data_IF_661595389335
#
_entry.id   IF_661595389335
#
_cell.length_a   1.000
_cell.length_b   1.000
_cell.length_c   1.000
_cell.angle_alpha   90.00
_cell.angle_beta   90.00
_cell.angle_gamma   90.00
#
_symmetry.space_group_name_H-M   'P 1'
#
loop_
_entity.id
_entity.type
_entity.pdbx_description
1 polymer ?
#
# COMPACT_ATOMS: atom_id res chain seq x y z
N UNK A 1 -5.71 14.22 -24.06
CA UNK A 1 -4.76 12.95 -23.46
C UNK A 1 -4.87 13.15 -21.84
N UNK A 2 -5.70 12.51 -21.09
CA UNK A 2 -6.48 12.52 -19.66
C UNK A 2 -5.42 11.70 -19.11
N UNK A 3 -4.29 12.27 -18.41
CA UNK A 3 -2.86 11.84 -17.48
C UNK A 3 -3.93 10.95 -16.57
N UNK A 4 -4.15 9.67 -16.19
CA UNK A 4 -4.31 8.83 -14.90
C UNK A 4 -4.07 8.88 -14.01
N UNK A 5 -3.99 9.53 -13.13
CA UNK A 5 -3.28 9.98 -11.58
C UNK A 5 -3.46 8.12 -11.18
N UNK A 6 -2.77 7.79 -10.59
CA UNK A 6 -2.91 6.00 -9.84
C UNK A 6 -3.43 6.68 -8.38
N UNK A 7 -3.72 5.63 -7.67
CA UNK A 7 -4.03 5.61 -6.21
C UNK A 7 -3.20 6.84 -5.26
N UNK A 8 -2.03 6.26 -5.65
CA UNK A 8 -1.22 7.29 -4.40
C UNK A 8 -0.21 8.21 -5.36
N UNK A 9 -0.16 8.06 -6.91
CA UNK A 9 0.64 9.10 -8.05
C UNK A 9 1.13 10.86 -6.76
N UNK A 10 -0.04 11.27 -6.51
CA UNK A 10 -0.33 12.28 -5.92
C UNK A 10 1.08 12.81 -4.70
N UNK A 11 1.03 11.65 -4.15
CA UNK A 11 2.00 11.56 -3.02
C UNK A 11 3.55 11.99 -3.51
N UNK A 12 4.01 12.04 -4.12
CA UNK A 12 5.81 12.06 -4.64
C UNK A 12 5.91 13.31 -5.93
N UNK A 13 5.21 14.67 -5.69
CA UNK A 13 5.69 15.63 -6.65
C UNK A 13 5.82 16.96 -5.66
N UNK A 14 6.55 16.76 -4.61
CA UNK A 14 7.23 17.99 -3.99
C UNK A 14 8.65 18.23 -3.43
N UNK A 15 9.21 17.80 -4.60
CA UNK A 15 10.64 18.19 -4.40
C UNK A 15 11.55 18.67 -5.28
N UNK A 16 11.73 20.03 -5.62
CA UNK A 16 12.41 20.95 -6.69
C UNK A 16 11.69 22.38 -6.72
N UNK A 17 12.38 23.08 -5.72
CA UNK A 17 13.36 24.78 -6.39
C UNK A 17 13.11 25.42 -4.81
N UNK A 18 14.25 25.38 -4.11
CA UNK A 18 14.66 26.35 -3.36
C UNK A 18 15.44 27.11 -4.58
N UNK A 19 15.01 28.52 -4.37
CA UNK A 19 16.15 29.56 -4.86
C UNK A 19 15.47 30.47 -4.23
N UNK A 20 16.49 31.38 -2.76
CA UNK A 20 15.88 32.74 -2.32
C UNK A 20 14.81 33.79 -2.86
N UNK A 21 13.87 34.28 -2.25
CA UNK A 21 13.83 35.32 -1.79
C UNK A 21 13.57 35.95 -0.76
N UNK A 22 14.28 37.35 -0.46
CA UNK A 22 13.93 37.70 0.43
C UNK A 22 12.71 38.79 1.34
N UNK A 23 13.21 38.49 2.86
CA UNK A 23 12.08 39.18 4.16
C UNK A 23 11.55 40.35 3.47
N UNK A 24 9.95 40.27 3.05
CA UNK A 24 8.98 41.59 3.67
C UNK A 24 7.88 40.84 4.32
N UNK A 25 7.98 40.76 5.64
CA UNK A 25 6.87 40.71 6.36
C UNK A 25 5.73 41.53 5.36
N UNK A 26 4.40 40.34 5.17
CA UNK A 26 2.69 40.68 5.03
C UNK A 26 2.45 39.94 5.70
N UNK A 27 1.51 39.81 6.50
CA UNK A 27 1.06 38.78 6.82
C UNK A 27 -0.13 38.56 5.94
N UNK A 28 0.16 36.81 5.42
CA UNK A 28 -1.30 36.63 4.25
C UNK A 28 -1.74 35.99 4.98
N UNK A 29 -3.19 37.04 4.92
CA UNK A 29 -4.36 37.17 4.90
C UNK A 29 -5.12 35.54 4.64
N UNK A 30 -4.79 34.74 5.20
CA UNK A 30 -5.49 33.26 5.10
C UNK A 30 -6.72 33.18 4.50
N UNK A 31 -6.95 33.52 3.15
CA UNK A 31 -8.36 33.91 2.38
C UNK A 31 -9.40 32.61 3.61
N UNK A 32 -10.12 33.57 4.18
CA UNK A 32 -11.18 32.33 4.70
C UNK A 32 -11.81 31.24 4.19
N UNK A 33 -11.77 30.36 4.82
CA UNK A 33 -12.04 28.98 4.12
C UNK A 33 -13.70 29.02 4.22
N UNK A 34 -14.17 28.94 3.23
CA UNK A 34 -15.87 28.64 2.92
C UNK A 34 -16.25 28.01 3.82
N UNK A 35 -17.47 28.40 4.94
CA UNK A 35 -18.02 27.30 5.50
C UNK A 35 -18.13 25.85 5.17
N UNK A 36 -18.18 24.78 5.88
CA UNK A 36 -18.32 23.35 5.28
C UNK A 36 -20.08 23.08 4.82
N UNK A 37 -20.61 23.86 5.75
CA UNK A 37 -22.20 23.54 4.72
C UNK A 37 -22.77 24.32 3.92
N UNK A 38 -21.59 25.59 3.66
CA UNK A 38 -21.75 26.64 2.45
C UNK A 38 -21.07 25.24 0.97
N UNK A 39 -19.98 25.18 1.37
CA UNK A 39 -19.19 24.25 1.00
C UNK A 39 -20.27 23.02 0.13
N UNK A 40 -21.20 22.34 1.08
CA UNK A 40 -21.86 21.13 0.71
C UNK A 40 -23.15 21.46 -0.52
N UNK A 41 -23.31 22.73 0.04
CA UNK A 41 -24.35 23.12 -0.91
C UNK A 41 -23.83 23.78 -2.49
N UNK A 42 -22.87 23.92 -1.95
CA UNK A 42 -22.20 24.82 -3.62
C UNK A 42 -21.73 23.25 -4.45
N UNK A 43 -20.91 22.22 -3.46
CA UNK A 43 -21.06 21.27 -4.24
C UNK A 43 -21.78 19.82 -4.49
N UNK A 44 -22.98 20.17 -4.42
CA UNK A 44 -24.45 20.05 -4.86
C UNK A 44 -24.83 19.81 -6.38
N UNK A 45 -24.30 20.88 -6.85
CA UNK A 45 -24.33 21.56 -8.32
C UNK A 45 -23.56 20.75 -9.10
N UNK A 46 -22.48 20.41 -8.51
CA UNK A 46 -21.48 19.04 -9.25
C UNK A 46 -21.65 17.90 -9.39
N UNK A 47 -22.67 17.27 -7.77
CA UNK A 47 -23.27 15.93 -7.55
C UNK A 47 -24.12 15.87 -8.96
N UNK A 48 -25.02 16.91 -9.00
CA UNK A 48 -26.06 16.66 -10.14
C UNK A 48 -25.66 16.64 -11.65
N UNK A 49 -24.41 17.52 -12.15
CA UNK A 49 -23.80 17.40 -12.98
C UNK A 49 -23.41 16.06 -13.16
N UNK A 50 -23.23 14.92 -12.23
CA UNK A 50 -22.89 13.66 -12.07
C UNK A 50 -23.69 12.76 -12.18
N UNK A 51 -25.14 13.01 -12.07
CA UNK A 51 -26.02 12.30 -12.14
C UNK A 51 -26.56 12.03 -10.96
N UNK A 52 -26.16 12.44 -9.75
CA UNK A 52 -26.64 12.35 -8.52
C UNK A 52 -27.89 13.12 -8.16
N UNK A 53 -29.05 12.02 -7.61
CA UNK A 53 -30.15 12.61 -7.55
C UNK A 53 -29.65 12.89 -5.94
N UNK A 54 -30.84 14.57 -5.67
CA UNK A 54 -31.01 15.28 -4.28
C UNK A 54 -31.13 14.28 -3.16
N UNK A 55 -31.83 13.04 -3.55
CA UNK A 55 -32.23 11.58 -2.68
C UNK A 55 -30.83 11.26 -2.05
N UNK A 56 -30.23 10.72 -2.58
CA UNK A 56 -28.64 10.16 -2.30
C UNK A 56 -27.93 10.82 -1.88
N UNK A 57 -28.16 12.32 -2.47
CA UNK A 57 -26.74 13.65 -1.65
C UNK A 57 -27.11 13.69 -0.64
N UNK A 58 -28.76 14.17 -0.37
CA UNK A 58 -29.26 14.65 1.25
C UNK A 58 -28.95 13.11 2.16
N UNK A 59 -29.30 12.14 1.55
CA UNK A 59 -28.91 10.97 2.51
C UNK A 59 -27.56 10.60 2.92
N UNK A 60 -26.21 11.22 2.00
CA UNK A 60 -25.03 11.28 2.14
C UNK A 60 -24.34 12.87 3.31
N UNK A 61 -25.05 13.19 2.21
CA UNK A 61 -24.16 14.91 2.78
C UNK A 61 -24.92 15.98 3.65
N UNK A 62 -26.38 15.52 3.43
CA UNK A 62 -27.37 16.73 4.65
C UNK A 62 -27.04 16.76 5.57
N UNK A 63 -26.79 16.14 6.70
CA UNK A 63 -26.64 15.67 8.17
C UNK A 63 -24.37 15.71 8.35
N UNK A 64 -24.07 15.65 6.87
CA UNK A 64 -22.57 15.15 7.29
C UNK A 64 -21.39 16.30 7.99
N UNK A 65 -20.80 15.55 8.82
CA UNK A 65 -19.69 16.73 9.74
C UNK A 65 -18.38 16.21 8.78
N UNK A 66 -17.51 16.72 8.49
CA UNK A 66 -16.16 16.14 7.84
C UNK A 66 -15.03 15.89 8.90
N UNK A 67 -14.52 15.03 8.95
CA UNK A 67 -13.59 14.30 9.68
C UNK A 67 -12.24 15.32 9.13
N UNK A 68 -11.85 15.96 10.40
CA UNK A 68 -10.24 17.40 9.75
C UNK A 68 -9.35 16.17 10.42
N UNK A 69 -9.18 15.09 11.18
CA UNK A 69 -8.09 14.79 11.99
C UNK A 69 -7.73 13.79 10.69
N UNK A 70 -8.50 13.54 9.55
CA UNK A 70 -7.33 13.17 8.34
C UNK A 70 -6.50 13.89 7.17
N UNK A 71 -6.57 15.62 8.28
CA UNK A 71 -5.18 16.10 8.12
C UNK A 71 -3.83 16.21 8.12
N UNK A 72 -4.04 15.57 9.16
CA UNK A 72 -2.78 15.26 9.90
C UNK A 72 -2.31 14.18 9.28
N UNK A 73 -2.78 12.95 9.07
CA UNK A 73 -2.49 11.62 8.56
C UNK A 73 -2.34 12.20 7.21
N UNK A 74 -2.86 12.92 5.93
CA UNK A 74 -2.11 13.35 5.09
C UNK A 74 -0.67 13.82 5.25
N UNK A 75 -0.31 14.70 6.23
CA UNK A 75 1.14 14.80 6.12
C UNK A 75 2.10 13.95 6.51
N UNK A 76 1.78 13.31 7.69
CA UNK A 76 2.07 12.45 8.08
C UNK A 76 2.24 10.42 7.60
N UNK A 77 3.57 10.71 6.72
CA UNK A 77 3.16 9.70 6.08
C UNK A 77 4.96 8.78 6.71
N UNK A 78 4.88 7.69 7.50
CA UNK A 78 6.12 7.12 8.11
C UNK A 78 6.91 6.05 6.63
N UNK A 79 5.97 5.87 6.07
CA UNK A 79 7.00 5.48 4.53
C UNK A 79 8.40 6.23 4.41
N UNK A 80 8.74 7.49 4.48
CA UNK A 80 9.95 8.03 4.35
C UNK A 80 10.80 8.27 5.46
N UNK A 81 10.45 7.32 6.67
CA UNK A 81 11.54 7.77 7.64
C UNK A 81 12.18 6.77 8.40
N UNK A 82 12.02 5.19 7.01
CA UNK A 82 12.03 3.76 7.67
C UNK A 82 13.13 3.41 6.71
N UNK A 83 14.46 2.80 7.04
CA UNK A 83 15.29 1.94 6.25
C UNK A 83 14.32 1.32 5.26
N UNK A 84 14.82 0.55 3.76
CA UNK A 84 14.18 -0.27 3.10
C UNK A 84 14.06 -1.61 4.21
N UNK A 85 15.26 -1.95 4.75
CA UNK A 85 15.07 -3.66 4.97
C UNK A 85 14.10 -3.48 5.97
N UNK A 86 14.08 -2.42 6.96
CA UNK A 86 13.16 -2.54 8.05
C UNK A 86 11.67 -2.81 7.55
N UNK A 87 11.38 -1.80 6.49
CA UNK A 87 10.13 -1.38 5.58
C UNK A 87 9.87 -2.98 5.34
N UNK A 88 10.67 -3.73 4.49
CA UNK A 88 10.67 -4.82 4.09
C UNK A 88 10.49 -6.08 5.10
N UNK A 89 11.02 -6.05 6.19
CA UNK A 89 10.85 -7.05 7.57
C UNK A 89 9.51 -6.89 7.82
N UNK A 90 9.31 -5.75 8.07
CA UNK A 90 8.21 -5.03 8.71
C UNK A 90 6.80 -5.81 7.30
N UNK A 91 6.48 -5.31 6.43
CA UNK A 91 5.44 -5.56 5.46
C UNK A 91 5.92 -7.09 5.02
N UNK A 92 7.15 -7.67 4.82
CA UNK A 92 7.47 -9.28 4.78
C UNK A 92 7.30 -10.14 5.93
N UNK A 93 6.66 -9.59 6.85
CA UNK A 93 6.82 -10.61 8.37
C UNK A 93 6.52 -11.70 8.00
N UNK A 94 6.73 -12.60 9.04
CA UNK A 94 6.59 -14.42 9.09
C UNK A 94 5.06 -14.65 9.15
N UNK A 95 4.50 -13.27 10.14
CA UNK A 95 3.17 -13.72 10.51
C UNK A 95 2.55 -13.79 8.60
N UNK A 96 2.60 -12.95 8.17
CA UNK A 96 2.25 -12.24 6.73
C UNK A 96 2.61 -13.74 5.52
N UNK A 97 3.82 -14.37 5.52
CA UNK A 97 4.28 -15.74 4.82
C UNK A 97 3.37 -16.57 5.09
N UNK A 98 3.03 -16.91 6.79
CA UNK A 98 2.52 -18.22 7.20
C UNK A 98 1.12 -17.63 6.63
N UNK A 99 -0.02 -16.75 7.44
CA UNK A 99 -0.87 -15.97 7.40
C UNK A 99 -1.24 -16.34 5.26
N UNK A 100 -0.18 -15.64 4.69
CA UNK A 100 -0.49 -15.49 2.94
C UNK A 100 -0.39 -17.19 2.52
N UNK A 101 0.39 -18.26 3.06
CA UNK A 101 0.43 -19.73 2.40
C UNK A 101 -1.05 -20.26 2.96
N UNK A 102 -1.43 -20.23 4.06
CA UNK A 102 -2.84 -20.52 4.44
C UNK A 102 -4.25 -20.33 3.69
N UNK A 103 -3.71 -18.56 3.29
CA UNK A 103 -4.61 -18.00 2.11
C UNK A 103 -4.79 -18.26 0.97
N UNK A 104 -3.52 -19.06 0.57
CA UNK A 104 -3.42 -19.37 -1.13
C UNK A 104 -3.80 -20.59 -0.91
N UNK A 105 -3.56 -21.74 -0.03
CA UNK A 105 -4.35 -22.73 -0.05
C UNK A 105 -6.04 -22.89 0.10
N UNK A 106 -6.10 -22.22 1.01
CA UNK A 106 -7.35 -21.61 1.06
C UNK A 106 -8.61 -21.34 0.16
N UNK A 107 -8.25 -20.34 -0.60
CA UNK A 107 -8.61 -19.50 -2.16
C UNK A 107 -8.13 -20.26 -2.85
N UNK A 108 -7.46 -21.25 -3.01
CA UNK A 108 -6.33 -21.70 -4.09
C UNK A 108 -7.58 -21.91 -5.65
N UNK A 109 -9.11 -22.37 -5.61
CA UNK A 109 -10.08 -23.08 -6.73
C UNK A 109 -10.00 -21.06 -7.18
N UNK A 110 -10.60 -20.12 -6.46
CA UNK A 110 -10.84 -18.63 -6.70
C UNK A 110 -9.43 -17.93 -7.52
N UNK A 111 -7.97 -18.32 -6.50
CA UNK A 111 -7.21 -17.61 -7.34
C UNK A 111 -6.99 -18.41 -8.76
N UNK A 112 -7.06 -19.62 -9.11
CA UNK A 112 -6.49 -20.17 -10.30
C UNK A 112 -7.91 -19.87 -11.41
N UNK A 113 -9.23 -19.23 -10.80
CA UNK A 113 -9.66 -18.61 -11.80
C UNK A 113 -9.35 -17.63 -12.44
N UNK A 114 -9.21 -16.38 -11.27
CA UNK A 114 -8.59 -15.18 -11.59
C UNK A 114 -7.71 -14.86 -12.17
N UNK A 115 -6.52 -15.82 -12.26
CA UNK A 115 -4.97 -15.79 -12.95
C UNK A 115 -5.24 -15.88 -14.50
N UNK A 116 -6.47 -17.41 -14.44
CA UNK A 116 -6.86 -17.69 -15.95
C UNK A 116 -7.54 -16.63 -16.54
N UNK A 117 -8.35 -16.06 -15.71
CA UNK A 117 -9.52 -14.89 -16.51
C UNK A 117 -8.70 -13.45 -16.71
N UNK A 118 -7.75 -13.40 -16.03
CA UNK A 118 -7.09 -11.71 -16.17
C UNK A 118 -5.38 -11.96 -16.40
N UNK A 119 -4.67 -13.03 -15.98
CA UNK A 119 -3.60 -13.20 -16.86
C UNK A 119 -2.31 -13.12 -15.84
N UNK A 120 -2.62 -12.75 -14.71
CA UNK A 120 -2.10 -12.38 -13.36
C UNK A 120 -2.00 -13.19 -12.71
N UNK A 121 -0.79 -13.18 -12.01
CA UNK A 121 -0.06 -14.42 -11.29
C UNK A 121 -0.60 -14.22 -9.62
N UNK A 122 -1.02 -15.56 -9.54
CA UNK A 122 -2.16 -15.63 -7.70
C UNK A 122 -1.15 -15.13 -6.75
N UNK A 123 0.54 -14.89 -6.63
CA UNK A 123 1.37 -14.54 -5.47
C UNK A 123 1.15 -13.65 -5.74
N UNK A 124 1.15 -12.48 -6.71
CA UNK A 124 1.17 -11.18 -7.11
C UNK A 124 0.16 -10.72 -6.56
N UNK A 125 -1.18 -11.23 -6.32
CA UNK A 125 -2.62 -11.00 -5.75
C UNK A 125 -2.21 -10.91 -4.49
N UNK A 126 -1.68 -12.39 -3.73
CA UNK A 126 -1.94 -12.50 -2.74
C UNK A 126 -0.51 -11.46 -1.79
N UNK A 127 0.01 -11.12 -2.82
CA UNK A 127 0.92 -9.75 -2.18
C UNK A 127 0.18 -8.67 -2.05
N UNK A 128 -0.49 -8.17 -2.87
CA UNK A 128 -1.43 -6.96 -2.77
C UNK A 128 -2.42 -7.21 -1.86
N UNK A 129 -3.12 -7.66 -1.54
CA UNK A 129 -3.72 -8.29 -0.36
C UNK A 129 -3.00 -8.10 1.30
N UNK A 130 -2.43 -9.11 0.66
CA UNK A 130 -1.55 -9.16 2.24
C UNK A 130 -0.73 -7.59 2.68
N UNK A 131 -0.63 -7.04 1.68
CA UNK A 131 -0.05 -5.22 1.88
C UNK A 131 -1.18 -4.95 2.02
N UNK A 132 -2.45 -4.71 1.22
CA UNK A 132 -3.59 -3.95 1.60
C UNK A 132 -4.29 -3.79 2.79
N UNK A 133 -4.74 -5.36 3.39
CA UNK A 133 -5.59 -5.61 4.10
C UNK A 133 -5.00 -6.75 5.18
N UNK A 134 -3.60 -6.98 5.06
CA UNK A 134 -3.49 -8.37 6.01
C UNK A 134 -4.29 -9.69 5.80
N UNK A 135 -4.73 -9.81 4.29
CA UNK A 135 -5.68 -10.55 3.85
C UNK A 135 -7.12 -10.32 4.34
N UNK A 136 -7.67 -9.40 4.44
CA UNK A 136 -8.63 -9.13 4.96
C UNK A 136 -9.26 -8.64 6.71
N UNK A 137 -8.33 -9.01 7.05
CA UNK A 137 -7.91 -8.79 8.67
C UNK A 137 -8.48 -7.16 9.30
N UNK A 138 -7.98 -6.39 8.55
CA UNK A 138 -8.13 -4.99 8.59
C UNK A 138 -9.60 -4.26 8.40
N UNK A 139 -10.38 -5.16 7.25
CA UNK A 139 -11.18 -4.43 6.17
C UNK A 139 -12.21 -4.11 7.16
N UNK A 140 -12.56 -4.50 8.69
CA UNK A 140 -13.90 -3.75 9.59
C UNK A 140 -13.12 -3.76 10.75
N UNK A 141 -11.59 -3.45 10.71
CA UNK A 141 -11.15 -2.91 12.43
C UNK A 141 -11.10 -1.32 12.51
N UNK A 142 -12.36 -0.60 13.23
CA UNK A 142 -12.14 0.54 13.30
C UNK A 142 -11.19 1.01 14.46
N UNK A 143 -10.05 0.72 14.45
CA UNK A 143 -8.60 1.58 14.89
C UNK A 143 -7.68 1.47 13.67
N UNK A 144 -8.55 0.87 12.81
CA UNK A 144 -7.42 1.04 10.78
C UNK A 144 -8.70 1.64 10.09
N UNK A 145 -10.06 1.72 9.94
CA UNK A 145 -11.02 1.98 9.18
C UNK A 145 -11.94 2.95 9.55
N UNK A 146 -12.12 4.07 8.86
CA UNK A 146 -13.56 5.15 9.53
C UNK A 146 -14.84 5.15 8.47
N UNK A 147 -15.72 5.55 8.54
CA UNK A 147 -16.78 6.05 7.70
C UNK A 147 -15.98 6.94 6.27
N UNK A 148 -16.13 6.52 5.16
CA UNK A 148 -15.06 7.65 3.89
C UNK A 148 -15.83 8.88 4.01
N UNK A 149 -17.42 8.73 3.77
CA UNK A 149 -17.54 10.44 3.59
C UNK A 149 -17.24 11.30 4.40
N UNK A 150 -16.91 11.00 5.85
CA UNK A 150 -16.24 12.24 6.63
C UNK A 150 -15.13 12.78 6.23
N UNK A 151 -14.34 11.81 5.65
CA UNK A 151 -12.85 11.50 5.49
C UNK A 151 -12.79 12.31 4.41
N UNK A 152 -13.89 11.70 2.75
CA UNK A 152 -13.36 12.25 1.67
C UNK A 152 -13.93 13.90 1.63
N UNK A 153 -14.74 14.28 2.24
CA UNK A 153 -15.74 15.48 2.09
C UNK A 153 -14.35 16.37 3.28
N UNK A 154 -13.58 15.96 4.31
CA UNK A 154 -13.31 17.23 4.60
C UNK A 154 -11.85 16.98 3.60
N UNK A 155 -11.46 16.05 3.12
CA UNK A 155 -9.77 16.54 2.33
C UNK A 155 -10.56 17.42 0.97
N UNK A 156 -12.40 16.92 0.11
CA UNK A 156 -12.12 17.78 -0.97
C UNK A 156 -12.42 19.44 -0.74
N UNK A 157 -12.80 19.17 0.70
CA UNK A 157 -13.24 21.05 1.41
C UNK A 157 -12.02 21.51 2.05
N UNK A 158 -10.74 20.75 2.17
CA UNK A 158 -9.89 21.56 3.12
C UNK A 158 -8.44 20.83 2.77
N UNK A 159 -8.16 19.93 1.76
CA UNK A 159 -6.79 19.92 1.14
C UNK A 159 -6.58 20.82 -0.18
N UNK A 160 -5.74 21.64 -0.47
CA UNK A 160 -5.90 22.61 -1.32
C UNK A 160 -5.09 21.97 -2.66
N UNK A 161 -4.36 21.58 -2.18
CA UNK A 161 -3.15 20.68 -3.28
C UNK A 161 -3.79 19.28 -3.85
N UNK A 162 -4.82 18.79 -3.20
CA UNK A 162 -5.24 17.63 -4.14
C UNK A 162 -6.70 17.90 -4.21
N UNK A 163 -7.29 19.43 -4.28
CA UNK A 163 -8.83 19.46 -4.00
C UNK A 163 -9.48 18.72 -5.14
N UNK A 164 -8.54 18.69 -6.68
CA UNK A 164 -9.76 18.33 -7.70
C UNK A 164 -9.71 16.26 -7.56
N UNK A 165 -8.56 16.13 -7.35
CA UNK A 165 -8.47 14.62 -7.11
C UNK A 165 -9.62 13.85 -5.97
N UNK A 166 -10.03 14.70 -4.82
CA UNK A 166 -10.33 14.29 -3.45
C UNK A 166 -12.03 14.50 -3.82
N UNK A 167 -12.24 15.97 -4.59
CA UNK A 167 -13.74 16.00 -5.11
C UNK A 167 -13.89 15.18 -6.31
N UNK A 168 -13.26 14.44 -6.95
CA UNK A 168 -13.41 13.54 -7.43
C UNK A 168 -13.96 12.10 -6.69
N UNK A 169 -12.83 11.70 -6.14
CA UNK A 169 -13.51 10.45 -5.16
C UNK A 169 -14.61 10.51 -4.33
N UNK A 170 -15.07 11.69 -3.46
CA UNK A 170 -16.17 12.03 -2.97
C UNK A 170 -17.10 11.78 -4.12
N UNK A 171 -17.29 12.24 -5.33
CA UNK A 171 -19.00 12.09 -6.48
C UNK A 171 -18.10 10.74 -7.03
N UNK A 172 -17.28 9.67 -7.00
CA UNK A 172 -17.44 8.49 -7.33
C UNK A 172 -18.19 7.74 -6.54
N UNK A 173 -17.97 7.81 -4.57
CA UNK A 173 -18.09 7.41 -3.41
C UNK A 173 -19.82 7.92 -3.51
N UNK A 174 -20.40 9.06 -4.07
CA UNK A 174 -21.77 9.50 -4.40
C UNK A 174 -22.61 8.34 -6.02
N UNK A 175 -21.66 8.02 -6.67
CA UNK A 175 -22.42 7.09 -7.64
C UNK A 175 -22.15 6.02 -6.92
N UNK A 176 -21.48 5.24 -6.72
CA UNK A 176 -21.40 4.08 -5.98
C UNK A 176 -23.26 3.86 -4.96
N UNK A 177 -23.71 4.91 -4.23
CA UNK A 177 -24.76 4.97 -3.22
C UNK A 177 -25.31 5.58 -4.23
N UNK A 178 -25.77 5.81 -5.14
CA UNK A 178 -27.07 6.44 -6.24
C UNK A 178 -26.81 5.63 -7.14
N UNK A 179 -26.29 4.43 -7.34
CA UNK A 179 -26.35 2.87 -8.25
C UNK A 179 -27.16 2.05 -7.00
N UNK A 180 -27.24 1.67 -5.66
CA UNK A 180 -27.19 1.06 -5.05
C UNK A 180 -26.26 0.09 -4.66
N UNK A 181 -24.64 0.35 -4.97
CA UNK A 181 -23.87 -0.63 -5.11
C UNK A 181 -23.24 -0.71 -3.91
N UNK A 182 -23.03 0.57 -3.03
CA UNK A 182 -22.55 0.19 -1.59
C UNK A 182 -23.64 1.39 -0.74
N UNK A 183 -24.07 0.97 1.00
CA UNK A 183 -24.22 1.50 1.82
C UNK A 183 -23.73 2.34 2.40
N UNK A 184 -24.17 3.69 1.95
CA UNK A 184 -22.94 5.07 2.49
C UNK A 184 -22.47 4.92 4.44
N UNK A 185 -23.43 4.22 5.48
CA UNK A 185 -23.26 3.82 6.58
C UNK A 185 -22.17 2.33 6.45
N UNK A 186 -21.98 1.52 5.43
CA UNK A 186 -20.94 0.40 5.45
C UNK A 186 -19.67 0.79 4.76
N UNK A 187 -19.96 1.83 4.39
CA UNK A 187 -18.83 2.16 3.45
C UNK A 187 -17.46 2.70 4.21
N UNK A 188 -16.87 1.67 4.39
CA UNK A 188 -15.35 2.25 5.99
C UNK A 188 -14.65 1.76 5.06
N UNK A 189 -13.45 2.63 5.34
CA UNK A 189 -12.22 2.36 4.73
C UNK A 189 -11.08 3.01 5.65
N UNK A 190 -10.11 3.31 4.88
CA UNK A 190 -8.64 4.28 5.25
C UNK A 190 -8.85 5.53 5.46
N UNK A 191 -8.16 6.49 5.83
CA UNK A 191 -8.51 8.11 6.44
C UNK A 191 -8.38 8.65 4.82
N UNK A 192 -7.93 7.85 3.77
CA UNK A 192 -7.56 8.47 2.01
C UNK A 192 -9.08 7.89 1.72
N UNK A 193 -10.19 7.41 2.34
CA UNK A 193 -11.08 7.03 1.36
C UNK A 193 -11.22 5.41 0.67
N UNK A 194 -9.50 4.78 0.85
CA UNK A 194 -9.50 3.25 0.21
C UNK A 194 -10.47 2.22 1.30
N UNK A 195 -11.30 1.39 0.87
CA UNK A 195 -12.16 0.76 0.78
C UNK A 195 -11.51 -1.23 0.43
N UNK A 196 -12.31 -2.16 1.71
CA UNK A 196 -12.24 -3.11 1.43
C UNK A 196 -10.70 -3.80 1.15
N UNK A 197 -10.60 -5.32 0.70
CA UNK A 197 -9.79 -5.82 1.01
C UNK A 197 -8.68 -5.76 0.24
N UNK A 198 -8.48 -5.53 -1.12
CA UNK A 198 -7.70 -4.84 -1.56
C UNK A 198 -7.42 -3.07 -1.74
N UNK A 199 -8.27 -2.78 -0.77
CA UNK A 199 -7.88 -1.23 -0.50
C UNK A 199 -8.48 0.07 -1.86
N UNK A 200 -9.55 -0.89 -2.44
CA UNK A 200 -9.96 0.20 -3.31
C UNK A 200 -10.67 1.95 -3.32
N UNK A 201 -10.00 2.82 -3.95
CA UNK A 201 -10.65 4.05 -3.86
C UNK A 201 -12.11 4.02 -4.63
N UNK A 202 -13.00 4.92 -4.55
CA UNK A 202 -14.15 4.86 -5.11
C UNK A 202 -13.99 5.03 -6.86
N UNK A 203 -13.01 5.62 -7.15
CA UNK A 203 -13.23 5.37 -8.66
C UNK A 203 -12.20 4.09 -9.35
N UNK A 204 -11.64 3.23 -8.20
CA UNK A 204 -11.49 2.01 -8.94
C UNK A 204 -12.60 1.10 -8.61
N UNK A 205 -13.41 1.19 -7.61
CA UNK A 205 -14.67 0.28 -7.73
C UNK A 205 -15.64 0.63 -8.96
N UNK A 206 -16.01 1.98 -9.07
CA UNK A 206 -16.66 2.39 -10.47
C UNK A 206 -16.29 1.50 -11.50
N UNK A 207 -14.75 1.66 -11.61
CA UNK A 207 -14.12 0.81 -13.22
C UNK A 207 -13.57 -0.29 -13.49
N UNK A 208 -13.52 -0.98 -12.13
CA UNK A 208 -12.76 -2.10 -12.32
C UNK A 208 -13.37 -3.20 -11.55
N UNK A 209 -14.01 -2.60 -10.63
CA UNK A 209 -15.44 -3.57 -9.80
C UNK A 209 -15.77 -4.50 -10.60
N UNK A 210 -15.68 -5.95 -10.34
CA UNK A 210 -16.74 -7.29 -11.13
C UNK A 210 -17.46 -8.03 -10.13
N UNK A 211 -18.71 -8.64 -10.35
CA UNK A 211 -19.12 -9.48 -9.59
C UNK A 211 -18.63 -11.19 -9.65
N UNK A 212 -17.80 -11.24 -9.15
CA UNK A 212 -16.83 -12.31 -9.63
C UNK A 212 -17.60 -13.69 -9.01
N UNK A 213 -18.30 -13.26 -8.18
CA UNK A 213 -18.83 -14.69 -7.21
C UNK A 213 -20.24 -14.74 -7.76
N UNK A 214 -20.71 -13.91 -8.59
CA UNK A 214 -22.31 -14.13 -9.60
C UNK A 214 -23.41 -13.46 -8.21
N UNK A 215 -23.26 -13.31 -7.22
CA UNK A 215 -24.37 -12.86 -6.18
C UNK A 215 -24.88 -11.66 -6.74
N UNK A 216 -24.82 -10.79 -7.79
CA UNK A 216 -25.50 -9.84 -8.46
C UNK A 216 -25.13 -8.39 -7.75
N UNK A 217 -24.12 -8.63 -7.18
CA UNK A 217 -23.58 -7.58 -6.19
C UNK A 217 -21.59 -7.24 -6.27
N UNK A 218 -21.47 -5.47 -6.45
CA UNK A 218 -20.23 -5.62 -6.40
C UNK A 218 -19.42 -5.16 -5.13
N UNK A 219 -18.12 -5.44 -4.39
CA UNK A 219 -18.66 -5.27 -3.31
C UNK A 219 -16.60 -5.77 -3.33
N UNK A 220 -16.16 -4.46 -2.45
CA UNK A 220 -14.16 -4.26 -2.11
C UNK A 220 -14.55 -5.50 -0.55
N UNK A 221 -16.20 -5.20 -0.36
CA UNK A 221 -15.95 -6.38 1.75
C UNK A 221 -16.46 -7.37 0.90
N UNK A 222 -16.67 -8.13 2.17
CA UNK A 222 -17.25 -9.63 2.33
C UNK A 222 -16.90 -10.52 1.72
N UNK A 223 -17.03 -11.46 1.16
CA UNK A 223 -15.91 -12.46 0.36
C UNK A 223 -15.00 -11.87 -0.29
N UNK A 224 -13.89 -12.56 -0.59
CA UNK A 224 -12.34 -11.53 -1.07
C UNK A 224 -13.05 -11.58 -2.72
N UNK A 225 -13.85 -12.24 -3.08
CA UNK A 225 -13.73 -12.69 -4.44
C UNK A 225 -13.89 -11.47 -5.43
N UNK A 226 -14.65 -10.60 -5.35
CA UNK A 226 -14.97 -9.40 -6.40
C UNK A 226 -13.51 -8.30 -6.33
N UNK A 227 -12.64 -7.90 -5.05
CA UNK A 227 -11.97 -7.18 -4.87
C UNK A 227 -11.09 -7.58 -5.17
N UNK A 228 -10.50 -9.24 -5.05
CA UNK A 228 -9.37 -9.81 -5.85
C UNK A 228 -9.39 -9.43 -7.32
N UNK A 229 -10.71 -9.92 -7.81
CA UNK A 229 -10.80 -10.33 -9.50
C UNK A 229 -10.91 -8.83 -10.03
N UNK A 230 -11.32 -7.49 -9.25
CA UNK A 230 -11.31 -6.39 -10.16
C UNK A 230 -9.84 -5.67 -10.02
N UNK A 231 -8.77 -5.70 -8.86
CA UNK A 231 -7.75 -5.98 -8.20
C UNK A 231 -6.94 -6.64 -9.51
N UNK A 232 -7.15 -7.69 -9.98
CA UNK A 232 -6.02 -8.03 -11.44
C UNK A 232 -6.61 -7.46 -12.64
N UNK A 233 -8.39 -7.77 -12.65
CA UNK A 233 -8.45 -6.78 -13.85
C UNK A 233 -7.45 -5.16 -13.88
N UNK A 234 -7.61 -4.55 -12.64
CA UNK A 234 -6.77 -3.05 -12.57
C UNK A 234 -5.59 -3.40 -12.96
N UNK A 235 -4.56 -4.55 -12.70
CA UNK A 235 -2.95 -4.68 -13.28
C UNK A 235 -3.23 -5.29 -14.37
N UNK A 236 -4.08 -5.97 -14.80
CA UNK A 236 -4.10 -6.30 -16.36
C UNK A 236 -4.56 -5.08 -17.50
N UNK A 237 -5.67 -4.53 -17.25
CA UNK A 237 -6.08 -3.21 -18.02
C UNK A 237 -5.22 -2.16 -17.69
N UNK A 238 -4.63 -1.56 -16.51
CA UNK A 238 -4.33 -0.60 -16.57
C UNK A 238 -2.87 -0.48 -16.26
N UNK A 239 -2.38 -1.46 -15.22
CA UNK A 239 -0.98 -1.91 -15.24
C UNK A 239 -0.63 -2.76 -16.41
N UNK A 240 -1.19 -3.21 -16.96
CA UNK A 240 -0.58 -4.05 -18.34
C UNK A 240 0.56 -5.00 -18.25
N UNK A 241 -0.52 -5.69 -17.08
CA UNK A 241 0.23 -6.72 -16.05
C UNK A 241 0.36 -7.62 -17.48
N UNK A 242 1.62 -8.86 -17.96
CA UNK A 242 2.04 -9.71 -18.74
C UNK A 242 2.00 -10.86 -17.90
N UNK A 243 0.92 -11.89 -18.62
CA UNK A 243 0.92 -13.61 -18.28
C UNK A 243 1.91 -13.98 -18.24
N UNK A 244 2.52 -14.96 -17.33
CA UNK A 244 3.46 -15.51 -17.30
C UNK A 244 5.04 -15.11 -17.29
N UNK A 245 5.02 -13.47 -17.38
CA UNK A 245 5.95 -13.00 -16.98
C UNK A 245 6.34 -12.44 -15.95
N UNK A 246 7.66 -12.58 -14.80
CA UNK A 246 7.67 -12.62 -13.25
C UNK A 246 8.01 -10.78 -13.07
N UNK A 247 7.90 -10.47 -11.94
CA UNK A 247 8.47 -9.28 -11.86
C UNK A 247 9.73 -8.64 -11.78
N UNK A 248 10.46 -9.88 -11.40
CA UNK A 248 12.09 -9.45 -11.88
C UNK A 248 13.23 -10.22 -11.49
N UNK A 249 14.02 -10.46 -11.45
CA UNK A 249 15.25 -11.09 -10.27
C UNK A 249 16.55 -10.45 -9.70
N UNK A 250 16.51 -11.24 -8.77
CA UNK A 250 17.84 -10.38 -7.67
C UNK A 250 19.14 -10.84 -8.78
N UNK A 251 20.02 -10.13 -9.01
CA UNK A 251 21.27 -10.55 -9.61
C UNK A 251 22.59 -9.65 -8.49
N UNK A 252 23.40 -10.53 -9.32
CA UNK A 252 24.84 -10.14 -9.17
C UNK A 252 25.22 -9.16 -10.02
N UNK A 253 25.83 -8.11 -10.04
CA UNK A 253 26.06 -6.94 -11.36
C UNK A 253 27.75 -6.77 -11.03
N UNK A 254 28.61 -7.20 -12.18
CA UNK A 254 30.22 -7.14 -12.53
C UNK A 254 30.67 -5.86 -12.01
N UNK A 255 31.62 -4.87 -11.65
CA UNK A 255 32.07 -3.72 -11.23
C UNK A 255 31.82 -2.83 -12.66
N UNK A 256 31.96 -1.56 -12.41
CA UNK A 256 31.21 -0.98 -13.55
C UNK A 256 30.64 -1.12 -14.55
N UNK A 257 29.17 -2.09 -14.16
CA UNK A 257 28.10 -1.75 -15.27
C UNK A 257 27.41 -0.76 -14.85
N UNK A 258 27.13 0.09 -15.62
CA UNK A 258 26.42 1.26 -15.40
C UNK A 258 24.56 0.97 -15.64
N UNK A 259 23.72 1.19 -14.71
CA UNK A 259 22.23 0.59 -14.61
C UNK A 259 21.63 2.12 -15.69
N UNK A 260 21.45 1.66 -16.68
CA UNK A 260 21.13 2.55 -17.87
C UNK A 260 20.33 1.74 -19.17
N UNK A 261 18.82 2.23 -19.01
CA UNK A 261 18.05 1.73 -20.37
C UNK A 261 17.38 0.41 -19.61
N UNK A 262 16.57 0.10 -20.54
CA UNK A 262 15.43 -1.22 -20.82
C UNK A 262 16.13 -1.76 -21.76
N UNK A 263 17.09 -3.00 -21.27
CA UNK A 263 17.31 -3.95 -22.20
C UNK A 263 17.00 -5.81 -22.34
N UNK A 264 17.19 -6.08 -23.03
CA UNK A 264 16.73 -7.89 -23.01
C UNK A 264 17.77 -8.74 -22.20
N UNK A 265 16.83 -8.99 -20.98
CA UNK A 265 17.91 -9.76 -20.30
C UNK A 265 19.09 -10.60 -20.43
N UNK A 266 19.28 -10.85 -21.77
CA UNK A 266 20.69 -11.57 -22.71
C UNK A 266 21.16 -10.83 -22.91
N UNK A 267 20.98 -9.43 -23.17
CA UNK A 267 21.94 -8.13 -23.05
C UNK A 267 22.76 -7.75 -21.91
N UNK A 268 22.19 -8.59 -20.68
CA UNK A 268 22.30 -8.38 -19.15
C UNK A 268 23.46 -9.21 -19.05
N UNK A 269 23.11 -10.69 -19.29
CA UNK A 269 24.01 -11.94 -19.16
C UNK A 269 24.82 -11.42 -20.29
N UNK A 270 25.00 -11.38 -21.81
CA UNK A 270 26.44 -10.76 -21.65
C UNK A 270 27.17 -9.93 -21.71
N UNK A 271 26.48 -8.62 -20.82
CA UNK A 271 27.67 -8.04 -19.53
C UNK A 271 27.40 -8.74 -18.61
N UNK A 272 27.61 -9.92 -18.36
CA UNK A 272 27.99 -10.34 -17.15
C UNK A 272 27.12 -10.53 -16.10
N UNK A 273 26.26 -10.18 -15.84
CA UNK A 273 25.01 -9.90 -14.78
C UNK A 273 24.56 -11.33 -14.87
N UNK A 274 24.32 -11.69 -13.70
CA UNK A 274 23.59 -13.46 -13.11
C UNK A 274 22.71 -12.82 -11.97
N UNK A 275 21.64 -14.08 -12.00
CA UNK A 275 21.12 -14.18 -10.88
C UNK A 275 21.81 -14.54 -9.76
N UNK A 276 21.23 -13.55 -8.42
CA UNK A 276 21.75 -14.09 -7.37
C UNK A 276 22.15 -15.59 -6.76
N UNK A 277 20.82 -16.38 -6.66
CA UNK A 277 20.42 -17.40 -6.91
C UNK A 277 21.70 -18.42 -7.47
N UNK A 278 22.17 -17.84 -8.54
CA UNK A 278 22.99 -18.99 -9.83
C UNK A 278 22.31 -19.62 -10.69
N UNK A 279 21.35 -19.49 -10.92
CA UNK A 279 20.54 -19.91 -12.17
C UNK A 279 20.16 -19.35 -13.21
N UNK A 280 19.90 -20.06 -14.41
CA UNK A 280 19.54 -19.43 -15.78
C UNK A 280 18.54 -18.45 -15.47
N UNK A 281 18.42 -17.36 -16.30
CA UNK A 281 17.39 -16.62 -16.32
C UNK A 281 16.64 -17.77 -17.44
N UNK A 282 14.88 -17.92 -16.64
CA UNK A 282 13.93 -18.53 -17.89
C UNK A 282 13.46 -17.92 -19.27
N UNK A 283 13.60 -16.24 -19.31
CA UNK A 283 12.96 -16.14 -20.29
C UNK A 283 14.09 -14.52 -20.37
N UNK A 284 15.64 -15.06 -21.26
CA UNK A 284 16.38 -14.13 -21.85
C UNK A 284 16.35 -13.12 -22.80
N UNK A 285 14.73 -13.66 -23.33
CA UNK A 285 13.73 -12.25 -24.26
C UNK A 285 13.43 -11.41 -23.99
N UNK A 286 12.76 -11.58 -22.07
CA UNK A 286 12.63 -10.61 -21.59
C UNK A 286 12.96 -9.18 -21.35
N UNK A 287 12.39 -7.60 -21.31
CA UNK A 287 13.08 -6.54 -21.12
C UNK A 287 13.24 -6.26 -19.89
N UNK A 288 14.37 -5.56 -19.25
CA UNK A 288 14.19 -5.37 -17.85
C UNK A 288 15.76 -3.78 -17.42
N UNK A 289 15.25 -3.64 -16.53
CA UNK A 289 16.45 -2.29 -16.04
C UNK A 289 16.81 -2.82 -14.79
N UNK A 290 17.76 -2.46 -14.29
CA UNK A 290 18.66 -2.75 -13.06
C UNK A 290 17.95 -1.60 -12.47
N UNK A 291 17.82 -1.84 -10.85
CA UNK A 291 17.39 -0.86 -9.86
C UNK A 291 18.24 -1.71 -8.70
N UNK A 292 19.13 -0.82 -7.84
CA UNK A 292 19.34 -0.57 -6.59
C UNK A 292 18.67 0.14 -5.45
N UNK A 293 18.01 -0.67 -4.54
CA UNK A 293 17.26 0.72 -3.69
C UNK A 293 17.84 1.23 -2.93
N UNK A 294 19.27 0.54 -2.46
CA UNK A 294 20.26 1.15 -1.37
C UNK A 294 21.73 1.05 -2.08
N UNK A 295 22.60 1.94 -1.66
CA UNK A 295 24.24 1.68 -1.73
C UNK A 295 24.52 0.59 -1.12
N UNK A 296 25.45 -0.37 -2.20
CA UNK A 296 25.95 -2.09 -1.35
C UNK A 296 24.93 -2.52 -1.42
N UNK A 297 23.07 -2.57 -1.39
CA UNK A 297 22.74 -3.43 -0.86
C UNK A 297 21.86 -4.37 -2.12
N UNK A 298 21.30 -5.39 -1.93
CA UNK A 298 20.84 -6.36 -3.23
C UNK A 298 20.10 -5.14 -4.32
N UNK A 299 20.24 -6.08 -6.19
CA UNK A 299 20.01 -5.36 -7.03
C UNK A 299 19.34 -6.26 -7.92
N UNK A 300 18.65 -5.75 -8.25
CA UNK A 300 17.19 -6.32 -9.29
C UNK A 300 17.56 -5.91 -10.84
N UNK A 301 17.03 -6.91 -11.63
CA UNK A 301 17.09 -6.26 -12.80
C UNK A 301 15.07 -7.02 -12.66
N UNK A 302 14.85 -5.26 -13.16
CA UNK A 302 13.41 -5.43 -12.82
C UNK A 302 12.42 -5.34 -14.06
N UNK A 303 11.49 -6.25 -14.46
CA UNK A 303 10.82 -6.30 -16.03
C UNK A 303 9.71 -5.49 -15.71
N UNK A 304 8.42 -5.56 -16.92
CA UNK A 304 7.49 -4.54 -16.84
C UNK A 304 6.41 -5.28 -15.25
N UNK A 305 6.40 -6.13 -15.25
CA UNK A 305 5.38 -6.56 -14.18
C UNK A 305 5.81 -5.68 -13.09
N UNK A 306 6.93 -5.74 -12.75
CA UNK A 306 7.03 -4.92 -11.31
C UNK A 306 6.84 -3.59 -11.51
N UNK A 307 6.92 -2.62 -12.59
CA UNK A 307 5.74 -1.42 -13.14
C UNK A 307 4.05 -1.69 -12.92
N UNK A 308 3.76 -3.03 -13.31
CA UNK A 308 2.54 -3.07 -13.27
C UNK A 308 2.36 -2.86 -11.78
N UNK A 309 2.85 -3.10 -11.08
CA UNK A 309 2.41 -3.43 -9.44
C UNK A 309 2.74 -2.50 -8.79
N UNK A 310 3.37 -1.59 -9.45
CA UNK A 310 3.97 -0.07 -8.96
C UNK A 310 2.67 0.99 -9.56
N UNK A 311 2.27 0.58 -10.76
CA UNK A 311 0.79 1.28 -10.74
C UNK A 311 -0.28 1.33 -9.69
N UNK A 312 -0.42 0.52 -8.98
CA UNK A 312 -1.16 0.51 -7.96
C UNK A 312 -0.87 1.37 -6.62
N UNK A 313 0.39 1.02 -6.69
CA UNK A 313 1.26 2.28 -5.84
C UNK A 313 2.52 2.66 -6.17
N UNK A 314 2.86 3.79 -6.49
CA UNK A 314 3.87 3.97 -7.13
C UNK A 314 4.85 4.07 -6.28
N UNK A 315 5.35 3.85 -5.10
CA UNK A 315 6.41 3.62 -4.43
C UNK A 315 7.08 2.19 -4.77
N UNK A 316 8.60 2.52 -4.94
CA UNK A 316 8.98 1.45 -5.63
C UNK A 316 9.29 0.26 -4.05
N UNK A 317 9.32 0.86 -3.14
CA UNK A 317 9.29 -0.20 -2.10
C UNK A 317 8.23 -0.97 -1.39
N UNK A 318 7.35 -0.02 -1.97
CA UNK A 318 5.64 -1.15 -1.81
C UNK A 318 5.96 -1.98 -3.00
N UNK A 319 5.88 -1.88 -4.34
CA UNK A 319 6.44 -2.90 -5.48
C UNK A 319 7.03 -4.00 -5.17
N UNK A 320 8.33 -3.59 -4.42
CA UNK A 320 9.08 -4.56 -3.72
C UNK A 320 8.54 -5.28 -2.77
N UNK A 321 8.07 -4.38 -1.83
CA UNK A 321 7.48 -5.50 -0.61
C UNK A 321 6.40 -6.83 -1.70
N UNK A 322 5.46 -6.23 -2.19
CA UNK A 322 4.61 -6.94 -2.94
C UNK A 322 4.84 -8.02 -3.55
N UNK A 323 5.66 -7.59 -4.33
CA UNK A 323 6.27 -9.01 -5.15
C UNK A 323 7.32 -9.80 -4.12
N UNK A 324 8.22 -9.06 -2.98
CA UNK A 324 8.95 -10.36 -2.13
C UNK A 324 7.98 -11.20 -1.27
N UNK A 325 6.70 -10.63 -1.03
CA UNK A 325 5.61 -11.24 -0.18
C UNK A 325 4.68 -12.51 -0.57
N UNK A 326 5.01 -12.39 -2.33
CA UNK A 326 4.23 -12.85 -3.40
C UNK A 326 5.13 -14.10 -3.59
N UNK A 327 6.62 -14.07 -3.42
CA UNK A 327 7.31 -14.83 -3.90
C UNK A 327 7.66 -15.60 -2.84
N UNK A 328 7.07 -15.02 -1.62
CA UNK A 328 8.01 -16.04 0.43
C UNK A 328 6.44 -16.70 0.40
N UNK A 329 5.14 -16.37 -0.30
CA UNK A 329 4.31 -17.05 -0.05
C UNK A 329 4.37 -18.16 -0.82
N UNK A 330 4.80 -18.06 -2.23
CA UNK A 330 4.91 -19.33 -2.94
C UNK A 330 6.28 -20.17 -3.05
N UNK A 331 7.11 -20.08 -1.95
CA UNK A 331 8.13 -20.51 -1.09
C UNK A 331 9.47 -20.51 -1.29
N UNK A 332 9.39 -19.37 -2.42
CA UNK A 332 11.11 -18.62 -2.47
C UNK A 332 11.78 -18.25 -1.23
N UNK A 333 12.50 -18.20 -1.23
CA UNK A 333 13.62 -18.10 -0.11
C UNK A 333 13.54 -16.26 0.56
N UNK A 334 14.10 -16.25 0.99
CA UNK A 334 14.78 -14.53 1.13
C UNK A 334 15.51 -14.06 0.45
N UNK A 335 15.82 -12.80 0.18
CA UNK A 335 17.13 -12.24 -1.33
C UNK A 335 18.32 -12.58 -0.84
N UNK A 336 19.26 -13.16 -1.74
CA UNK A 336 20.46 -14.00 -1.21
C UNK A 336 21.38 -12.79 -0.91
N UNK A 337 21.41 -11.42 -0.80
CA UNK A 337 22.14 -10.63 -0.75
C UNK A 337 21.47 -9.89 0.59
N UNK A 338 22.30 -9.27 1.41
CA UNK A 338 21.38 -8.25 2.64
C UNK A 338 21.43 -7.06 2.39
N UNK A 339 20.79 -6.45 2.78
CA UNK A 339 20.97 -5.10 2.95
C UNK A 339 21.59 -4.29 3.86
N UNK A 340 22.29 -3.36 3.73
CA UNK A 340 23.09 -2.45 4.85
C UNK A 340 23.06 -2.03 6.05
N UNK A 341 23.28 -2.75 7.43
CA UNK A 341 22.80 -2.52 8.52
C UNK A 341 21.56 -3.73 8.88
N UNK A 342 21.14 -4.69 7.53
CA UNK A 342 19.90 -5.30 7.97
C UNK A 342 19.85 -6.18 9.58
N UNK A 343 18.91 -6.79 9.26
CA UNK A 343 19.34 -7.69 10.58
C UNK A 343 18.04 -8.67 9.71
N UNK A 344 18.34 -10.05 10.54
CA UNK A 344 17.33 -11.16 10.24
C UNK A 344 16.18 -11.03 10.19
N UNK A 345 15.32 -11.24 9.93
CA UNK A 345 14.23 -11.01 9.55
C UNK A 345 13.48 -12.16 10.73
N UNK A 346 12.95 -11.54 11.85
CA UNK A 346 12.23 -12.35 13.59
C UNK A 346 11.16 -13.19 12.93
N UNK A 347 11.14 -13.81 13.38
CA UNK A 347 9.95 -15.62 13.55
C UNK A 347 8.72 -14.92 13.95
N UNK A 348 7.73 -15.35 13.77
CA UNK A 348 6.30 -14.98 14.60
C UNK A 348 6.65 -15.35 15.89
N UNK A 349 7.31 -15.95 16.51
CA UNK A 349 7.30 -16.16 18.13
C UNK A 349 8.42 -15.33 18.52
N UNK A 350 8.75 -14.71 17.90
CA UNK A 350 10.18 -13.72 18.09
C UNK A 350 9.77 -12.34 18.35
N UNK A 351 8.60 -12.35 17.64
CA UNK A 351 8.03 -10.85 17.44
C UNK A 351 6.43 -10.86 19.21
N UNK A 352 5.89 -12.42 18.94
CA UNK A 352 5.40 -12.37 20.36
C UNK A 352 5.96 -12.58 21.67
N UNK A 353 7.42 -13.06 21.73
CA UNK A 353 8.11 -12.71 22.69
C UNK A 353 8.34 -11.25 22.94
N UNK A 354 8.86 -10.62 21.79
CA UNK A 354 9.03 -8.99 22.01
C UNK A 354 7.94 -8.43 23.01
N UNK A 355 6.51 -8.46 22.28
CA UNK A 355 5.47 -8.15 22.71
C UNK A 355 5.00 -8.32 24.06
N UNK A 356 5.34 -9.29 24.35
CA UNK A 356 4.99 -9.99 26.13
C UNK A 356 6.00 -9.34 26.89
N UNK A 357 7.10 -9.21 26.77
CA UNK A 357 8.49 -8.81 27.72
C UNK A 357 8.16 -7.21 27.56
N UNK A 358 7.62 -6.71 26.53
CA UNK A 358 7.27 -5.08 26.62
C UNK A 358 5.92 -4.89 27.24
N UNK A 359 5.15 -5.68 27.36
CA UNK A 359 3.71 -5.81 28.25
C UNK A 359 4.00 -6.33 30.25
N UNK A 360 5.38 -7.04 30.22
CA UNK A 360 5.90 -7.30 30.98
C UNK A 360 6.44 -6.42 31.94
N UNK A 361 7.05 -5.65 31.12
CA UNK A 361 7.78 -4.25 31.75
C UNK A 361 6.74 -3.02 31.45
N UNK A 362 5.69 -3.17 31.24
CA UNK A 362 4.32 -1.84 31.50
C UNK A 362 4.38 -0.83 30.14
N UNK A 363 4.68 -1.52 29.54
CA UNK A 363 4.97 -1.25 28.09
C UNK A 363 3.29 -1.64 27.26
N UNK A 364 2.65 -0.72 26.73
CA UNK A 364 1.20 -1.72 26.15
C UNK A 364 1.75 -2.02 24.45
N UNK A 365 2.00 -2.94 24.28
CA UNK A 365 2.38 -3.53 22.79
C UNK A 365 1.14 -3.81 21.90
N UNK A 366 -0.01 -3.50 22.66
CA UNK A 366 -1.30 -3.70 21.57
C UNK A 366 -1.94 -4.95 21.58
N UNK A 367 -1.22 -5.87 22.40
CA UNK A 367 -1.17 -7.73 22.19
C UNK A 367 -0.48 -8.48 21.89
N UNK A 368 -0.41 -9.87 21.87
CA UNK A 368 0.71 -10.94 21.81
C UNK A 368 0.69 -11.62 20.60
N UNK A 369 -0.15 -10.73 19.64
CA UNK A 369 -0.48 -11.81 18.36
C UNK A 369 0.71 -11.82 16.99
N UNK A 370 1.92 -11.52 17.55
CA UNK A 370 2.84 -11.55 16.99
C UNK A 370 2.91 -10.79 15.60
N UNK A 371 1.98 -9.20 15.50
CA UNK A 371 1.86 -8.23 14.25
C UNK A 371 2.13 -7.12 14.99
N UNK A 372 3.01 -6.25 14.30
CA UNK A 372 4.00 -5.02 15.06
C UNK A 372 2.80 -4.01 14.46
N UNK A 373 1.83 -3.33 15.54
CA UNK A 373 1.02 -2.39 14.63
C UNK A 373 1.90 -1.18 15.56
N UNK A 374 0.93 0.07 15.21
CA UNK A 374 1.43 1.00 16.05
C UNK A 374 1.42 1.15 17.48
N UNK A 375 0.71 0.15 18.13
CA UNK A 375 0.92 0.45 19.31
C UNK A 375 2.33 -0.40 20.07
N UNK A 376 2.46 -1.83 19.56
CA UNK A 376 3.61 -2.14 19.63
C UNK A 376 4.78 -1.05 19.12
N UNK A 377 4.77 -0.71 17.85
CA UNK A 377 6.29 0.23 17.22
C UNK A 377 6.43 1.57 18.69
N UNK A 378 4.98 1.44 18.99
CA UNK A 378 4.87 2.75 19.95
C UNK A 378 5.83 2.24 21.55
N UNK A 379 5.50 1.39 21.66
CA UNK A 379 5.98 0.78 22.99
C UNK A 379 7.38 0.49 22.95
N UNK A 380 7.84 -0.19 21.80
CA UNK A 380 9.33 -0.17 21.67
C UNK A 380 9.88 0.95 21.53
N UNK A 381 9.62 2.35 20.82
CA UNK A 381 10.08 3.33 21.30
C UNK A 381 10.12 3.89 22.02
N UNK A 382 9.20 3.55 23.17
CA UNK A 382 9.36 3.75 24.60
C UNK A 382 10.61 3.50 25.25
N UNK A 383 10.59 2.11 25.10
CA UNK A 383 11.82 0.96 25.84
C UNK A 383 13.30 1.58 25.38
N UNK A 384 13.10 1.67 23.82
CA UNK A 384 14.44 1.81 23.24
C UNK A 384 14.92 3.43 24.00
N UNK A 385 13.79 4.33 24.05
CA UNK A 385 14.51 5.60 24.51
C UNK A 385 14.79 5.37 26.11
N UNK A 386 14.46 4.62 26.82
CA UNK A 386 14.95 4.33 28.31
C UNK A 386 16.32 3.37 28.15
N UNK A 387 16.44 2.71 27.46
CA UNK A 387 17.70 2.16 27.34
C UNK A 387 18.89 2.58 26.76
N UNK A 388 18.32 3.53 26.02
CA UNK A 388 19.56 4.77 25.31
C UNK A 388 19.76 3.89 23.79
N UNK A 389 18.72 2.54 23.22
CA UNK A 389 18.83 2.54 21.98
C UNK A 389 17.95 3.55 20.92
N UNK A 390 18.82 3.85 19.98
CA UNK A 390 17.80 4.54 18.91
C UNK A 390 16.35 4.06 18.75
N UNK A 391 15.41 5.15 18.76
CA UNK A 391 14.26 4.53 18.79
C UNK A 391 13.08 4.54 17.37
N UNK A 392 13.69 4.03 16.91
CA UNK A 392 13.28 3.85 15.40
C UNK A 392 12.09 2.64 15.25
N UNK A 393 11.53 2.12 16.74
CA UNK A 393 10.26 1.18 16.79
C UNK A 393 10.59 -0.03 15.62
N UNK A 394 11.94 -0.26 15.50
CA UNK A 394 11.91 -1.42 14.71
C UNK A 394 12.18 -3.13 15.80
N UNK A 395 11.18 -3.44 15.18
CA UNK A 395 10.58 -5.21 16.30
C UNK A 395 11.92 -6.03 15.92
N UNK A 396 13.42 -5.94 15.78
CA UNK A 396 14.84 -6.61 15.58
C UNK A 396 15.10 -7.64 16.58
N UNK A 397 15.91 -8.29 16.74
CA UNK A 397 16.74 -9.40 17.63
C UNK A 397 17.60 -8.57 18.33
N UNK A 398 18.13 -7.52 17.95
CA UNK A 398 18.68 -6.60 18.97
C UNK A 398 18.16 -5.92 20.21
N UNK A 399 17.01 -5.81 19.76
CA UNK A 399 15.98 -5.65 20.54
C UNK A 399 15.33 -6.31 21.68
N UNK A 400 15.05 -7.45 21.24
CA UNK A 400 14.56 -8.72 21.72
C UNK A 400 16.03 -9.31 22.53
N UNK A 401 17.08 -9.15 22.01
CA UNK A 401 18.17 -9.55 23.29
C UNK A 401 18.17 -8.32 24.24
N UNK A 402 18.12 -6.70 23.77
CA UNK A 402 18.25 -6.35 25.10
C UNK A 402 16.68 -6.28 26.12
N UNK A 403 15.66 -7.02 25.41
CA UNK A 403 14.63 -6.98 26.36
C UNK A 403 14.66 -8.02 27.30
N UNK A 404 15.59 -9.18 27.00
CA UNK A 404 15.52 -10.37 27.86
C UNK A 404 16.34 -9.93 28.72
N UNK A 405 17.71 -8.90 28.51
CA UNK A 405 18.12 -8.59 29.57
C UNK A 405 17.43 -7.94 30.76
N UNK A 406 17.02 -6.97 30.27
CA UNK A 406 15.83 -6.17 31.10
C UNK A 406 14.95 -7.00 32.12
N UNK A 407 14.64 -8.13 31.94
CA UNK A 407 13.59 -8.99 32.44
C UNK A 407 14.08 -9.70 33.76
#
# INVERSE_FOLDING_TARGET
MATTLTRRAALSSALGALAGFALHGGATAQSARMPFPRWVEAFRTRARARGISDAAYNRVMGSLKPDTSVYALDRDQPEFHEEVWQYLNRRVSDWRIITGKERAREYAPLLARIEREYGVDRYTMLGIWGMESAFGDLVTNPKHMRPIFPALAALAWGEPRRRSYWEAELLNALVIVERGWGDPEEMIGSWAGAMGHTQWMPEVWLNMGVDFNGDGRISPYGPPDDALAGTAKYLSERGKYRAGEGWGYEVRVPHGIRASGIRPISAWQAAGVRQASGEPFPRPSERARLWQPVPEGPVFLLTHNFDAVKSYNPANTYALAVCHLGDRIAGKGPFAQSFPGAEPLPTLAEIQEIQQRLTALGYNSGGTDGRVGKDTMAAIRNFQLKVGMKPDGYAGLKLLARLREAA
#
